data_IF_598566157452
#
_entry.id   IF_598566157452
#
_cell.length_a   1.000
_cell.length_b   1.000
_cell.length_c   1.000
_cell.angle_alpha   90.00
_cell.angle_beta   90.00
_cell.angle_gamma   90.00
#
_symmetry.space_group_name_H-M   'P 1'
#
loop_
_entity.id
_entity.type
_entity.pdbx_description
1 polymer ?
#
# COMPACT_ATOMS: atom_id res chain seq x y z
N UNK A 1 -31.78 -9.05 5.50
CA UNK A 1 -30.71 -9.77 6.37
C UNK A 1 -30.35 -8.34 7.12
N UNK A 2 -30.26 -9.10 8.73
CA UNK A 2 -29.66 -8.18 9.43
C UNK A 2 -28.67 -7.09 8.92
N UNK A 3 -28.62 -5.76 9.29
CA UNK A 3 -28.05 -4.70 8.89
C UNK A 3 -25.81 -5.26 9.30
N UNK A 4 -25.23 -5.32 8.62
CA UNK A 4 -23.87 -5.71 8.63
C UNK A 4 -22.96 -4.52 9.44
N UNK A 5 -22.48 -4.71 10.91
CA UNK A 5 -21.29 -4.15 11.72
C UNK A 5 -19.91 -3.75 10.82
N UNK A 6 -19.92 -2.95 10.91
CA UNK A 6 -18.32 -2.67 10.19
C UNK A 6 -17.22 -1.98 11.47
N UNK A 7 -16.17 -3.09 11.10
CA UNK A 7 -15.09 -2.62 12.12
C UNK A 7 -13.67 -2.35 11.32
N UNK A 8 -12.87 -0.89 11.29
CA UNK A 8 -11.81 -0.80 10.57
C UNK A 8 -11.07 -0.76 11.53
N UNK A 9 -9.79 -1.67 11.38
CA UNK A 9 -8.47 -2.32 12.35
C UNK A 9 -7.40 -0.97 11.53
N UNK A 10 -7.34 0.01 12.11
CA UNK A 10 -5.73 0.95 12.03
C UNK A 10 -6.21 2.41 11.35
N UNK A 11 -5.89 3.06 11.97
CA UNK A 11 -6.06 4.21 12.04
C UNK A 11 -4.93 5.58 11.80
N UNK A 12 -4.10 5.14 10.80
CA UNK A 12 -3.20 5.43 9.89
C UNK A 12 -4.14 6.66 8.89
N UNK A 13 -2.83 7.07 8.33
CA UNK A 13 -3.49 7.93 7.32
C UNK A 13 -4.31 7.58 6.88
N UNK A 14 -4.21 6.14 5.62
CA UNK A 14 -5.17 5.81 4.72
C UNK A 14 -6.57 5.48 5.62
N UNK A 15 -6.06 4.71 7.03
CA UNK A 15 -7.51 4.80 7.62
C UNK A 15 -8.57 5.25 8.01
N UNK A 16 -7.81 6.30 8.26
CA UNK A 16 -8.68 7.87 8.77
C UNK A 16 -9.17 7.92 7.35
N UNK A 17 -8.88 8.02 6.14
CA UNK A 17 -9.15 8.42 4.88
C UNK A 17 -10.47 7.35 4.77
N UNK A 18 -10.29 6.06 4.71
CA UNK A 18 -11.06 5.60 4.71
C UNK A 18 -12.41 5.08 5.88
N UNK A 19 -12.02 5.38 6.83
CA UNK A 19 -13.32 6.12 8.12
C UNK A 19 -14.13 7.02 7.05
N UNK A 20 -13.28 7.81 6.34
CA UNK A 20 -13.88 9.05 6.19
C UNK A 20 -15.42 8.42 5.21
N UNK A 21 -14.33 8.01 3.98
CA UNK A 21 -15.72 7.41 2.85
C UNK A 21 -16.81 6.17 3.60
N UNK A 22 -16.32 5.18 4.28
CA UNK A 22 -16.82 4.38 4.86
C UNK A 22 -17.99 4.82 6.07
N UNK A 23 -17.92 5.94 6.87
CA UNK A 23 -18.82 6.37 7.58
C UNK A 23 -20.03 7.03 7.45
N UNK A 24 -19.58 7.97 5.83
CA UNK A 24 -20.36 8.32 4.85
C UNK A 24 -21.35 7.28 4.79
N UNK A 25 -20.61 6.12 3.60
CA UNK A 25 -21.81 5.18 3.45
C UNK A 25 -22.63 4.67 4.04
N UNK A 26 -22.02 4.36 5.41
CA UNK A 26 -22.86 3.06 6.34
C UNK A 26 -23.90 4.17 6.87
N UNK A 27 -24.01 5.12 7.09
CA UNK A 27 -24.85 6.37 7.23
C UNK A 27 -25.94 6.49 6.79
N UNK A 28 -25.89 6.43 4.75
CA UNK A 28 -26.68 6.40 3.99
C UNK A 28 -27.18 4.91 3.40
N UNK A 29 -26.70 3.62 3.92
CA UNK A 29 -26.99 2.71 3.71
C UNK A 29 -27.75 1.99 4.81
N UNK A 30 -28.21 2.20 5.41
CA UNK A 30 -28.78 1.79 6.90
C UNK A 30 -29.76 0.40 6.80
N UNK A 31 -30.18 -0.04 5.59
CA UNK A 31 -30.79 -0.81 5.49
C UNK A 31 -29.74 -2.07 5.46
N UNK A 32 -28.40 -2.11 4.70
CA UNK A 32 -27.41 -2.95 4.41
C UNK A 32 -26.54 -2.73 6.17
N UNK A 33 -25.92 -1.24 6.16
CA UNK A 33 -25.46 -1.81 7.48
C UNK A 33 -25.15 -1.08 8.71
N UNK A 34 -25.37 -1.34 9.80
CA UNK A 34 -25.39 -0.46 11.06
C UNK A 34 -24.70 0.86 10.88
N UNK A 35 -25.17 2.13 11.56
CA UNK A 35 -24.67 3.23 11.56
C UNK A 35 -22.99 3.77 12.05
N UNK A 36 -22.52 2.61 12.89
CA UNK A 36 -21.74 2.88 14.24
C UNK A 36 -20.64 2.27 13.20
N UNK A 37 -19.67 2.99 13.01
CA UNK A 37 -18.22 2.39 12.69
C UNK A 37 -17.25 2.34 14.19
N UNK A 38 -16.78 1.14 14.31
CA UNK A 38 -15.60 1.41 15.13
C UNK A 38 -14.50 1.20 14.45
N UNK A 39 -13.44 2.11 14.83
CA UNK A 39 -11.80 2.07 14.12
C UNK A 39 -11.15 2.19 15.12
N UNK A 40 -10.35 1.09 15.27
CA UNK A 40 -8.98 0.54 16.20
C UNK A 40 -8.18 1.60 15.95
N UNK A 41 -7.63 2.15 17.38
CA UNK A 41 -6.85 3.27 16.77
C UNK A 41 -5.79 3.37 18.32
N UNK A 42 -4.48 2.39 17.66
CA UNK A 42 -4.08 2.48 18.64
C UNK A 42 -3.29 3.59 19.80
N UNK A 43 -3.29 3.89 20.34
CA UNK A 43 -3.25 4.66 21.89
C UNK A 43 -1.98 5.52 21.74
N UNK A 44 -1.81 6.81 21.73
CA UNK A 44 -0.95 7.03 21.84
C UNK A 44 -1.07 8.70 22.69
N UNK A 45 -0.08 9.28 22.84
CA UNK A 45 -0.47 10.69 22.99
C UNK A 45 0.09 11.67 22.38
N UNK A 46 -0.89 12.46 22.33
CA UNK A 46 -0.52 14.01 21.11
C UNK A 46 -0.65 15.16 21.74
N UNK A 47 0.45 15.62 22.68
CA UNK A 47 0.02 17.01 22.88
C UNK A 47 -0.40 16.67 24.51
N UNK A 48 -0.11 15.70 25.06
CA UNK A 48 -0.56 15.21 26.45
C UNK A 48 -1.52 14.90 26.65
N UNK A 49 -2.09 14.46 25.59
CA UNK A 49 -4.00 14.20 25.78
C UNK A 49 -3.63 12.56 24.40
N UNK A 50 -4.88 11.57 25.09
CA UNK A 50 -5.01 10.64 24.74
C UNK A 50 -5.36 10.79 22.83
N UNK A 51 -4.58 10.38 21.96
CA UNK A 51 -4.93 10.36 20.51
C UNK A 51 -6.23 9.83 20.13
N UNK A 52 -7.00 8.98 20.70
CA UNK A 52 -8.38 8.59 20.95
C UNK A 52 -9.76 9.41 21.36
N UNK A 53 -9.32 10.20 22.46
CA UNK A 53 -9.88 10.57 23.55
C UNK A 53 -10.17 12.30 22.17
N UNK A 54 -9.26 12.60 21.74
CA UNK A 54 -9.14 14.20 20.62
C UNK A 54 -9.72 13.35 19.61
N UNK A 55 -9.64 12.41 19.02
CA UNK A 55 -10.55 11.95 17.77
C UNK A 55 -11.81 11.59 18.06
N UNK A 56 -12.47 11.40 19.13
CA UNK A 56 -13.65 11.07 19.73
C UNK A 56 -14.32 12.18 20.00
N UNK A 57 -13.54 13.45 19.98
CA UNK A 57 -14.14 14.42 20.61
C UNK A 57 -14.16 15.61 19.48
N UNK A 58 -13.44 15.79 18.14
CA UNK A 58 -12.92 16.31 17.53
C UNK A 58 -13.37 15.59 15.72
N UNK A 59 -13.54 14.97 16.03
CA UNK A 59 -13.85 13.50 14.44
C UNK A 59 -12.38 14.43 13.78
N UNK A 60 -11.19 14.52 14.71
CA UNK A 60 -10.15 14.81 13.59
C UNK A 60 -8.89 13.59 13.74
N UNK A 61 -8.52 13.35 12.49
CA UNK A 61 -7.01 12.21 12.99
C UNK A 61 -5.75 13.57 13.28
N UNK A 62 -5.92 14.06 14.31
CA UNK A 62 -4.41 15.48 14.59
C UNK A 62 -3.18 14.95 14.25
N UNK A 63 -3.02 13.85 14.40
CA UNK A 63 -1.89 12.87 13.40
C UNK A 63 -1.63 12.66 12.34
N UNK A 64 -2.53 11.92 11.78
CA UNK A 64 -2.01 10.82 10.75
C UNK A 64 -2.92 11.65 9.46
N UNK A 65 -3.94 12.23 9.37
CA UNK A 65 -5.09 13.16 8.55
C UNK A 65 -5.03 14.68 8.96
N UNK A 66 -4.45 15.54 9.13
CA UNK A 66 -5.06 16.95 10.46
C UNK A 66 -5.80 17.61 8.99
N UNK A 67 -6.90 18.21 9.31
CA UNK A 67 -7.47 19.20 8.95
C UNK A 67 -8.61 18.26 7.92
N UNK A 68 -8.71 17.59 8.15
CA UNK A 68 -10.41 16.71 7.47
C UNK A 68 -11.26 15.71 9.06
N UNK A 69 -12.30 16.78 9.12
CA UNK A 69 -13.07 15.77 9.45
C UNK A 69 -13.57 14.74 9.12
N UNK A 70 -13.83 13.24 10.22
CA UNK A 70 -14.48 12.49 9.84
C UNK A 70 -16.03 12.17 10.40
N UNK A 71 -16.92 11.27 9.77
CA UNK A 71 -18.07 11.58 10.31
C UNK A 71 -17.99 10.97 11.30
N UNK A 72 -19.38 11.36 12.16
CA UNK A 72 -19.60 11.71 14.01
C UNK A 72 -19.54 9.94 14.54
N UNK A 73 -20.52 9.36 13.22
CA UNK A 73 -20.47 7.86 13.77
C UNK A 73 -18.60 6.87 13.83
N UNK A 74 -18.31 7.33 12.86
CA UNK A 74 -17.12 6.90 13.45
C UNK A 74 -16.33 7.05 14.91
N UNK A 75 -16.05 6.00 15.68
CA UNK A 75 -16.45 5.38 17.39
C UNK A 75 -14.51 5.27 17.08
N UNK A 76 -13.55 5.86 17.89
CA UNK A 76 -12.15 5.19 18.05
C UNK A 76 -12.13 4.53 19.23
N UNK A 77 -11.99 3.22 19.04
CA UNK A 77 -11.94 2.37 20.08
C UNK A 77 -10.19 2.11 20.30
N UNK A 78 -9.62 2.08 21.53
CA UNK A 78 -8.08 1.99 21.60
C UNK A 78 -7.89 0.57 22.21
N UNK A 79 -8.80 -0.60 22.04
CA UNK A 79 -8.55 -1.81 22.49
C UNK A 79 -9.24 -3.00 21.15
N UNK A 80 -8.35 -3.66 20.42
CA UNK A 80 -8.76 -4.15 19.34
C UNK A 80 -10.03 -4.96 19.48
N UNK A 81 -10.00 -5.52 20.74
CA UNK A 81 -10.80 -6.94 20.90
C UNK A 81 -12.06 -6.55 20.96
N UNK A 82 -11.97 -5.35 21.87
CA UNK A 82 -13.20 -4.05 22.08
C UNK A 82 -13.86 -3.86 20.91
N UNK A 83 -12.95 -3.65 19.78
CA UNK A 83 -13.15 -2.48 18.47
C UNK A 83 -13.97 -3.68 17.39
N UNK A 84 -12.94 -5.06 17.38
CA UNK A 84 -13.72 -5.59 16.87
C UNK A 84 -15.14 -6.69 17.30
N UNK A 85 -15.56 -6.47 17.93
CA UNK A 85 -16.53 -7.31 19.41
C UNK A 85 -17.57 -7.28 18.19
N UNK A 86 -18.22 -7.95 17.92
CA UNK A 86 -19.40 -8.24 16.93
C UNK A 86 -19.36 -7.67 15.70
N UNK A 87 -17.98 -7.31 15.39
CA UNK A 87 -18.09 -6.74 13.63
C UNK A 87 -18.54 -8.24 13.15
N UNK A 88 -19.36 -7.79 11.92
CA UNK A 88 -19.04 -8.93 10.40
C UNK A 88 -18.53 -8.39 9.77
N UNK A 89 -17.82 -7.06 9.90
CA UNK A 89 -16.92 -6.74 8.63
C UNK A 89 -15.80 -6.33 9.26
N UNK A 90 -14.76 -6.88 8.84
CA UNK A 90 -13.07 -5.93 9.17
C UNK A 90 -12.78 -5.47 8.03
N UNK A 91 -12.04 -4.44 7.95
CA UNK A 91 -11.55 -3.81 7.19
C UNK A 91 -9.75 -3.64 7.87
N UNK A 92 -8.65 -4.33 7.33
CA UNK A 92 -7.79 -4.29 7.47
C UNK A 92 -6.93 -2.99 7.13
N UNK A 93 -6.20 -2.18 7.47
CA UNK A 93 -5.96 -1.09 7.09
C UNK A 93 -4.39 -0.56 8.11
N UNK A 94 -3.86 -1.91 8.18
CA UNK A 94 -2.33 -1.56 8.73
C UNK A 94 -1.14 -1.27 8.03
N UNK A 95 0.05 -1.00 8.45
CA UNK A 95 1.38 -1.38 7.75
C UNK A 95 1.22 -2.56 7.66
N UNK A 96 2.02 -3.43 6.45
CA UNK A 96 1.86 -4.81 5.98
C UNK A 96 2.88 -5.70 7.52
N UNK A 97 3.72 -4.63 7.94
CA UNK A 97 4.47 -5.47 8.96
C UNK A 97 3.50 -5.72 10.35
N UNK A 98 2.38 -5.84 10.18
CA UNK A 98 1.59 -5.13 11.77
C UNK A 98 0.50 -6.64 11.55
N UNK A 99 0.71 -7.58 9.60
CA UNK A 99 -0.68 -8.63 9.62
C UNK A 99 -0.08 -9.70 9.10
N UNK A 100 0.23 -10.64 9.72
CA UNK A 100 0.37 -12.05 9.65
C UNK A 100 -0.39 -12.39 8.75
N UNK A 101 -1.81 -13.10 8.01
CA UNK A 101 -1.98 -13.44 6.88
C UNK A 101 -2.76 -13.05 6.20
N UNK A 102 -3.23 -13.81 5.09
CA UNK A 102 -4.06 -12.94 3.92
C UNK A 102 -5.13 -13.42 4.10
N UNK A 103 -6.34 -12.71 3.96
CA UNK A 103 -7.60 -13.34 3.66
C UNK A 103 -8.06 -13.10 2.25
N UNK A 104 -8.47 -14.17 1.64
CA UNK A 104 -9.12 -14.44 0.15
C UNK A 104 -10.44 -14.50 0.21
N UNK A 105 -11.55 -13.83 -0.46
CA UNK A 105 -12.63 -14.05 -0.39
C UNK A 105 -13.13 -13.83 -1.68
N UNK A 106 -13.36 -15.71 -2.90
CA UNK A 106 -14.25 -15.92 -4.33
C UNK A 106 -15.67 -15.49 -4.23
N UNK A 107 -16.21 -14.87 -3.09
CA UNK A 107 -17.46 -14.98 -3.54
C UNK A 107 -18.27 -13.57 -3.89
N UNK A 108 -18.57 -13.74 -5.24
CA UNK A 108 -19.35 -12.39 -5.27
C UNK A 108 -20.55 -11.68 -4.84
N UNK A 109 -21.20 -12.31 -3.95
CA UNK A 109 -22.26 -11.13 -3.02
C UNK A 109 -21.27 -10.56 -1.82
N UNK A 110 -20.30 -11.21 -1.66
CA UNK A 110 -19.08 -9.99 -0.99
C UNK A 110 -18.44 -8.87 -1.76
N UNK A 111 -18.49 -9.22 -2.86
CA UNK A 111 -17.44 -8.08 -3.85
C UNK A 111 -18.54 -6.91 -3.43
N UNK A 112 -20.13 -7.29 -3.96
CA UNK A 112 -21.27 -6.20 -3.93
C UNK A 112 -21.19 -5.68 -2.78
N UNK A 113 -21.15 -7.07 -1.36
CA UNK A 113 -21.05 -5.90 -0.30
C UNK A 113 -20.06 -4.61 -0.10
N UNK A 114 -18.64 -5.20 -0.62
CA UNK A 114 -17.54 -3.77 -0.63
C UNK A 114 -18.05 -3.16 -1.51
N UNK A 115 -18.45 -3.18 -2.09
CA UNK A 115 -18.24 -2.03 -3.57
C UNK A 115 -19.67 -1.18 -2.95
N UNK A 116 -20.51 -1.29 -2.18
CA UNK A 116 -21.62 -0.72 -1.25
C UNK A 116 -21.06 0.27 -0.55
N UNK A 117 -19.90 -0.48 0.38
CA UNK A 117 -19.17 0.07 1.72
C UNK A 117 -18.08 1.27 1.27
N UNK A 118 -17.48 1.11 -0.26
CA UNK A 118 -16.69 1.82 -0.41
C UNK A 118 -16.73 2.68 -1.61
N UNK A 119 -17.81 2.45 -2.19
CA UNK A 119 -18.09 3.23 -3.46
C UNK A 119 -18.51 4.79 -3.55
N UNK A 120 -18.19 5.19 -3.85
CA UNK A 120 -18.88 7.14 -4.07
C UNK A 120 -18.55 7.73 -5.14
N UNK A 121 -19.19 8.86 -5.51
CA UNK A 121 -19.14 9.86 -6.44
C UNK A 121 -17.55 10.35 -7.10
N UNK A 122 -16.89 9.91 -5.88
CA UNK A 122 -15.82 10.62 -6.17
C UNK A 122 -14.34 9.17 -5.95
N UNK A 123 -14.75 8.43 -5.26
CA UNK A 123 -14.25 7.16 -4.76
C UNK A 123 -14.71 6.11 -5.59
N UNK A 124 -14.35 5.06 -6.78
CA UNK A 124 -15.34 4.66 -7.65
C UNK A 124 -14.18 3.02 -7.47
N UNK A 125 -15.39 2.15 -7.58
CA UNK A 125 -14.71 0.92 -6.86
C UNK A 125 -14.76 -0.42 -7.96
N UNK A 126 -14.05 -0.46 -8.62
CA UNK A 126 -14.32 -2.18 -9.35
C UNK A 126 -13.79 -3.04 -8.79
N UNK A 127 -14.64 -4.43 -8.63
CA UNK A 127 -14.82 -5.57 -7.93
C UNK A 127 -14.22 -6.39 -8.83
N UNK A 128 -13.02 -7.17 -8.61
CA UNK A 128 -12.02 -8.23 -9.31
C UNK A 128 -11.99 -9.58 -8.66
N UNK A 129 -12.28 -10.62 -9.26
CA UNK A 129 -12.33 -11.28 -8.45
C UNK A 129 -10.27 -12.60 -8.33
N UNK A 130 -9.93 -11.56 -9.06
CA UNK A 130 -7.85 -12.28 -9.06
C UNK A 130 -7.61 -11.14 -7.97
N UNK A 131 -7.85 -11.66 -6.59
CA UNK A 131 -7.68 -10.87 -5.23
C UNK A 131 -5.39 -11.13 -5.25
N UNK A 132 -5.36 -12.36 -5.84
CA UNK A 132 -3.79 -12.15 -5.76
C UNK A 132 -3.01 -11.23 -6.34
N UNK A 133 -3.25 -10.86 -7.55
CA UNK A 133 -2.60 -10.69 -8.79
C UNK A 133 -3.05 -8.75 -7.94
N UNK A 134 -4.09 -8.26 -7.87
CA UNK A 134 -4.68 -7.22 -6.78
C UNK A 134 -3.31 -7.06 -5.71
N UNK A 135 -3.61 -7.62 -5.01
CA UNK A 135 -2.70 -7.54 -3.80
C UNK A 135 -1.20 -7.70 -3.90
N UNK A 136 -0.57 -8.56 -4.85
CA UNK A 136 0.92 -8.78 -5.27
C UNK A 136 1.40 -7.01 -5.82
N UNK A 137 0.66 -6.88 -7.06
CA UNK A 137 0.97 -5.49 -7.43
C UNK A 137 0.41 -4.46 -6.37
N UNK A 138 -0.25 -4.27 -5.62
CA UNK A 138 -0.37 -3.01 -4.47
C UNK A 138 0.99 -3.31 -3.68
N UNK A 139 1.72 -4.48 -3.22
CA UNK A 139 3.09 -5.29 -2.33
C UNK A 139 4.33 -4.57 -3.67
N UNK A 140 4.70 -5.42 -5.14
CA UNK A 140 5.53 -5.23 -5.80
C UNK A 140 5.86 -3.34 -6.03
N UNK A 141 4.61 -3.07 -6.27
CA UNK A 141 5.16 -1.35 -7.06
C UNK A 141 5.35 -0.75 -6.36
N UNK A 142 5.53 -1.41 -4.74
CA UNK A 142 6.45 -0.24 -4.12
C UNK A 142 7.87 -0.01 -4.48
N UNK A 143 8.56 -1.16 -4.52
CA UNK A 143 9.82 -1.84 -5.06
C UNK A 143 10.60 -0.94 -6.54
N UNK A 144 9.83 -1.06 -7.34
CA UNK A 144 9.49 -0.11 -8.53
C UNK A 144 9.47 1.38 -8.21
N UNK A 145 8.77 1.77 -7.32
CA UNK A 145 8.49 3.46 -6.90
C UNK A 145 9.84 3.30 -6.44
N UNK A 146 10.80 2.84 -5.85
CA UNK A 146 12.06 3.40 -5.25
C UNK A 146 13.16 3.30 -6.20
N UNK A 147 13.14 2.38 -7.38
CA UNK A 147 14.22 2.39 -8.64
C UNK A 147 13.04 4.12 -9.19
N UNK A 148 12.21 4.44 -9.35
CA UNK A 148 11.82 5.46 -10.09
C UNK A 148 12.55 6.55 -9.65
N UNK A 149 12.28 7.15 -7.79
CA UNK A 149 13.05 7.94 -6.92
C UNK A 149 14.59 7.60 -7.31
N UNK A 150 15.43 6.80 -7.30
CA UNK A 150 16.62 6.49 -7.67
C UNK A 150 16.44 7.35 -9.21
N UNK A 151 15.87 6.91 -10.13
CA UNK A 151 16.14 7.98 -11.11
C UNK A 151 15.61 9.05 -11.37
N UNK A 152 15.17 9.16 -10.63
CA UNK A 152 14.85 11.22 -10.18
C UNK A 152 16.02 11.93 -9.27
N UNK A 153 16.43 10.78 -8.39
CA UNK A 153 17.88 11.61 -8.04
C UNK A 153 19.00 11.70 -8.53
N UNK A 154 18.93 10.57 -9.56
CA UNK A 154 20.05 10.73 -10.69
C UNK A 154 19.70 11.70 -11.39
N UNK A 155 18.39 12.69 -11.55
CA UNK A 155 18.13 13.71 -12.97
C UNK A 155 18.07 12.97 -14.22
N UNK A 156 17.75 11.32 -14.38
CA UNK A 156 17.61 10.78 -15.23
C UNK A 156 16.94 11.07 -16.57
N UNK A 157 15.80 12.02 -16.08
CA UNK A 157 14.92 12.37 -17.38
C UNK A 157 14.19 11.29 -17.01
N UNK A 158 12.41 11.79 -17.89
CA UNK A 158 11.36 11.02 -17.78
C UNK A 158 11.19 9.87 -18.83
N UNK A 159 12.08 9.87 -19.99
CA UNK A 159 12.12 8.80 -20.32
C UNK A 159 12.90 7.90 -20.04
N UNK A 160 13.87 7.58 -19.08
CA UNK A 160 14.52 6.77 -18.12
C UNK A 160 13.69 6.48 -17.32
N UNK A 161 13.11 7.48 -16.44
CA UNK A 161 11.59 7.20 -15.48
C UNK A 161 11.10 6.07 -16.38
N UNK A 162 9.89 6.99 -17.47
CA UNK A 162 9.64 5.65 -18.41
C UNK A 162 9.65 4.47 -18.25
N UNK A 163 11.16 4.21 -18.92
CA UNK A 163 11.38 2.80 -19.11
C UNK A 163 11.69 2.20 -17.81
N UNK A 164 12.20 2.55 -16.72
CA UNK A 164 11.90 1.93 -14.68
C UNK A 164 10.74 1.54 -14.88
N UNK A 165 9.26 2.19 -14.85
CA UNK A 165 8.05 2.08 -14.74
C UNK A 165 7.98 0.72 -16.12
N UNK A 166 7.89 1.04 -16.73
CA UNK A 166 7.51 -0.40 -18.24
C UNK A 166 8.22 -1.66 -17.54
N UNK A 167 9.84 -1.49 -17.47
CA UNK A 167 10.60 -2.78 -17.03
C UNK A 167 10.01 -3.24 -15.90
N UNK A 168 9.79 -2.53 -14.31
CA UNK A 168 9.02 -3.04 -13.39
C UNK A 168 8.00 -3.42 -13.38
N UNK A 169 6.91 -3.05 -14.45
CA UNK A 169 6.14 -3.56 -14.25
C UNK A 169 5.62 -5.09 -14.64
N UNK A 170 6.82 -5.42 -16.09
CA UNK A 170 7.02 -6.81 -16.77
C UNK A 170 7.36 -7.87 -15.44
N UNK A 171 8.41 -7.17 -14.21
CA UNK A 171 9.17 -7.74 -13.47
C UNK A 171 8.01 -8.45 -12.59
N UNK A 172 6.52 -7.10 -12.12
CA UNK A 172 5.37 -7.66 -11.38
C UNK A 172 4.49 -8.66 -12.51
N UNK A 173 4.13 -8.85 -13.40
CA UNK A 173 3.81 -9.46 -14.24
C UNK A 173 4.08 -10.66 -14.40
N UNK A 174 5.82 -11.22 -14.58
CA UNK A 174 6.58 -11.97 -14.41
C UNK A 174 6.29 -12.89 -13.15
N UNK A 175 6.91 -12.22 -11.93
CA UNK A 175 6.82 -12.17 -10.32
C UNK A 175 5.22 -13.34 -10.45
N UNK A 176 4.59 -12.06 -10.09
CA UNK A 176 3.18 -12.71 -10.48
C UNK A 176 2.46 -13.91 -11.30
N UNK A 177 2.73 -13.49 -12.37
CA UNK A 177 2.36 -15.32 -13.20
C UNK A 177 3.19 -16.53 -12.65
N UNK A 178 4.32 -16.68 -11.98
CA UNK A 178 5.36 -17.13 -11.85
C UNK A 178 5.13 -18.01 -10.55
N UNK A 179 4.30 -16.82 -9.50
CA UNK A 179 4.06 -17.46 -7.84
C UNK A 179 2.59 -17.95 -8.03
N UNK A 180 2.06 -16.67 -8.43
CA UNK A 180 0.01 -16.76 -8.56
C UNK A 180 -0.59 -17.49 -10.08
N UNK A 181 -0.63 -18.76 -10.07
CA UNK A 181 -0.89 -19.07 -11.23
C UNK A 181 -2.36 -19.11 -11.34
N UNK A 182 -2.65 -18.07 -11.02
CA UNK A 182 -4.47 -17.95 -11.76
C UNK A 182 -4.49 -16.45 -11.70
N UNK A 183 -3.32 -15.35 -12.23
CA UNK A 183 -3.57 -14.13 -12.60
C UNK A 183 -4.41 -14.05 -13.97
N UNK A 184 -5.28 -12.67 -14.29
CA UNK A 184 -5.52 -12.37 -14.99
C UNK A 184 -4.76 -11.29 -15.87
N UNK A 185 -4.47 -11.05 -17.06
CA UNK A 185 -4.02 -10.05 -17.93
C UNK A 185 -4.71 -9.08 -17.68
N UNK A 186 -5.85 -8.77 -17.63
CA UNK A 186 -6.78 -7.55 -17.52
C UNK A 186 -6.71 -6.94 -16.41
N UNK A 187 -6.09 -7.70 -15.13
CA UNK A 187 -5.81 -7.29 -13.47
C UNK A 187 -4.90 -6.47 -13.61
N UNK A 188 -4.10 -6.28 -14.64
CA UNK A 188 -2.85 -5.85 -14.18
C UNK A 188 -3.52 -4.33 -15.20
N UNK A 189 -4.45 -4.16 -16.00
CA UNK A 189 -4.56 -2.45 -16.17
C UNK A 189 -5.67 -2.00 -15.57
N UNK A 190 -6.62 -2.80 -14.63
CA UNK A 190 -7.12 -2.32 -13.52
C UNK A 190 -5.97 -1.20 -12.15
N UNK A 191 -6.85 -0.45 -11.66
CA UNK A 191 -6.50 0.57 -11.13
C UNK A 191 -5.22 -0.11 -10.10
N UNK A 192 -5.36 -1.20 -10.04
CA UNK A 192 -3.91 -1.59 -8.60
C UNK A 192 -2.68 -1.86 -9.18
N UNK A 193 -3.05 -2.23 -10.50
CA UNK A 193 -1.45 -2.45 -11.35
C UNK A 193 -1.21 -1.45 -11.69
N UNK A 194 -1.01 -0.93 -13.41
CA UNK A 194 -0.65 -0.33 -13.66
C UNK A 194 -0.82 1.77 -13.45
N UNK A 195 -2.32 2.06 -13.05
CA UNK A 195 -2.19 3.18 -12.01
C UNK A 195 -1.69 3.59 -11.10
N UNK A 196 -1.67 2.41 -10.37
CA UNK A 196 -0.98 2.78 -9.04
C UNK A 196 0.42 2.77 -9.14
N UNK A 197 0.58 1.81 -9.83
CA UNK A 197 2.33 2.06 -10.02
C UNK A 197 2.29 3.26 -10.35
N UNK A 198 2.48 3.82 -11.36
CA UNK A 198 2.33 5.32 -12.12
C UNK A 198 2.07 6.42 -10.94
N UNK A 199 1.34 6.57 -10.57
CA UNK A 199 1.06 7.70 -9.23
C UNK A 199 1.94 7.01 -8.36
N UNK A 200 2.47 5.77 -7.77
CA UNK A 200 3.70 6.11 -6.50
C UNK A 200 5.01 6.12 -7.37
N UNK A 201 5.02 5.59 -8.72
CA UNK A 201 6.21 6.18 -9.24
C UNK A 201 6.57 7.57 -9.19
N UNK A 202 5.67 8.83 -9.02
CA UNK A 202 5.60 10.17 -9.65
C UNK A 202 5.68 10.53 -8.15
N UNK A 203 4.54 10.43 -7.15
CA UNK A 203 3.99 10.72 -5.83
C UNK A 203 4.50 10.06 -4.66
N UNK A 204 4.47 8.97 -4.42
CA UNK A 204 4.83 8.11 -3.61
C UNK A 204 6.02 8.26 -2.64
N UNK A 205 5.55 7.95 -1.21
CA UNK A 205 6.82 7.79 -0.04
C UNK A 205 8.03 7.23 -0.61
N UNK A 206 7.74 5.75 -1.81
CA UNK A 206 8.89 4.98 -1.45
C UNK A 206 9.66 5.53 -2.75
N UNK A 207 9.25 6.59 -3.35
CA UNK A 207 9.78 7.40 -4.50
C UNK A 207 10.88 8.30 -4.02
N UNK A 208 10.43 9.46 -2.78
CA UNK A 208 11.09 9.88 -1.89
C UNK A 208 12.17 9.04 -1.62
N UNK A 209 12.35 7.93 -0.92
CA UNK A 209 12.85 7.11 -0.45
C UNK A 209 14.10 6.87 -1.48
N UNK A 210 13.80 6.79 -2.51
CA UNK A 210 14.62 6.70 -3.75
C UNK A 210 15.96 7.85 -4.47
N UNK A 211 15.00 8.81 -3.98
CA UNK A 211 15.40 10.18 -4.22
C UNK A 211 16.26 10.37 -3.41
N UNK A 212 15.99 10.42 -2.38
CA UNK A 212 17.03 10.47 -0.77
C UNK A 212 18.09 9.72 -0.64
N UNK A 213 18.29 8.48 -0.84
CA UNK A 213 19.05 7.18 -0.94
C UNK A 213 20.30 7.92 -1.80
N UNK A 214 20.06 8.20 -3.59
CA UNK A 214 21.00 8.86 -3.78
C UNK A 214 22.05 10.52 -3.29
N UNK A 215 21.07 11.02 -2.41
CA UNK A 215 21.97 12.28 -2.01
C UNK A 215 22.45 11.79 -0.12
N UNK A 216 22.11 11.14 0.19
CA UNK A 216 22.31 10.63 1.51
C UNK A 216 22.82 8.96 1.91
N UNK A 217 23.83 9.02 2.73
CA UNK A 217 24.30 7.79 2.96
C UNK A 217 23.68 7.59 4.52
N UNK A 218 22.57 8.13 5.07
CA UNK A 218 21.72 7.91 6.10
C UNK A 218 21.64 6.48 6.13
N UNK A 219 21.09 5.42 7.15
CA UNK A 219 20.39 4.53 7.35
C UNK A 219 18.44 4.51 6.67
N UNK A 220 18.27 3.58 6.55
CA UNK A 220 16.68 3.55 6.43
C UNK A 220 15.72 3.88 7.48
N UNK A 221 16.38 3.81 8.43
CA UNK A 221 15.68 4.18 9.96
C UNK A 221 15.51 5.93 10.02
N UNK A 222 16.55 6.24 9.89
CA UNK A 222 17.08 7.72 9.72
C UNK A 222 16.22 8.38 9.08
N UNK A 223 16.07 7.80 7.64
CA UNK A 223 15.36 8.45 6.26
C UNK A 223 13.91 8.56 6.59
N UNK A 224 13.13 7.51 7.26
CA UNK A 224 12.38 6.95 7.42
C UNK A 224 11.47 7.86 8.72
N UNK A 225 12.20 8.21 9.81
CA UNK A 225 12.15 9.35 11.12
C UNK A 225 11.92 10.71 10.10
N UNK A 226 13.09 11.03 9.80
CA UNK A 226 12.96 12.42 8.39
C UNK A 226 12.28 12.85 8.05
N UNK A 227 11.86 11.75 6.83
CA UNK A 227 10.87 11.96 5.73
C UNK A 227 9.43 11.96 5.85
N UNK A 228 9.01 11.16 7.05
CA UNK A 228 7.84 10.41 6.72
C UNK A 228 7.60 10.59 8.43
N UNK A 229 7.89 10.91 9.62
CA UNK A 229 7.26 11.42 10.69
C UNK A 229 6.18 10.52 11.63
N UNK A 230 6.53 10.11 11.26
CA UNK A 230 5.78 8.35 11.84
C UNK A 230 5.29 7.42 11.17
N UNK A 231 5.10 7.59 9.62
CA UNK A 231 4.73 6.67 8.68
C UNK A 231 6.28 5.67 8.20
N UNK A 232 5.31 4.69 7.66
CA UNK A 232 6.89 3.88 7.13
C UNK A 232 7.17 3.60 5.45
N UNK A 233 8.60 3.20 5.40
CA UNK A 233 9.04 3.06 4.08
C UNK A 233 7.94 1.42 3.70
N UNK A 234 7.47 0.88 3.14
CA UNK A 234 6.99 -0.36 2.90
C UNK A 234 7.98 -0.96 1.84
N UNK A 235 8.19 -0.30 0.82
CA UNK A 235 9.50 -0.68 -0.37
C UNK A 235 10.30 -1.68 -0.07
N UNK A 236 11.40 -0.99 0.94
CA UNK A 236 12.62 -1.82 1.25
C UNK A 236 12.46 -3.36 1.66
N UNK A 237 10.60 -3.20 2.55
CA UNK A 237 10.49 -4.56 3.36
C UNK A 237 10.30 -5.69 1.85
N UNK A 238 9.24 -5.34 1.35
CA UNK A 238 9.06 -6.14 0.16
C UNK A 238 9.70 -6.25 -0.80
N UNK A 239 11.14 -5.71 -1.05
CA UNK A 239 12.49 -5.72 -1.90
C UNK A 239 12.78 -6.78 -1.10
N UNK A 240 13.27 -6.91 0.07
CA UNK A 240 14.02 -8.30 1.17
C UNK A 240 13.18 -9.49 0.92
N UNK A 241 12.01 -9.46 0.77
CA UNK A 241 11.01 -10.64 0.95
C UNK A 241 11.17 -11.37 -0.33
N UNK A 242 11.14 -10.32 -1.37
CA UNK A 242 11.63 -10.84 -2.57
C UNK A 242 12.77 -11.03 -3.06
N UNK A 243 13.59 -10.49 -2.82
CA UNK A 243 15.02 -11.19 -3.15
C UNK A 243 15.11 -12.06 -2.55
N UNK A 244 14.70 -12.59 -1.17
CA UNK A 244 14.84 -14.16 -0.36
C UNK A 244 14.29 -14.96 -1.11
N UNK A 245 12.96 -14.87 -1.88
CA UNK A 245 12.11 -15.61 -2.40
C UNK A 245 13.17 -16.06 -4.18
N UNK A 246 13.29 -15.03 -4.71
CA UNK A 246 14.03 -15.02 -5.69
C UNK A 246 15.34 -16.14 -5.75
N UNK A 247 15.79 -15.84 -4.29
CA UNK A 247 17.37 -16.28 -4.69
C UNK A 247 16.94 -17.95 -4.18
N UNK A 248 15.77 -18.52 -3.42
CA UNK A 248 15.58 -19.92 -2.78
C UNK A 248 15.39 -20.34 -4.57
N UNK A 249 14.61 -19.90 -5.40
CA UNK A 249 14.48 -20.46 -6.52
C UNK A 249 15.32 -20.10 -7.47
N UNK A 250 16.76 -19.81 -6.99
CA UNK A 250 17.75 -19.12 -8.51
C UNK A 250 17.29 -18.56 -9.48
N UNK A 251 16.18 -17.22 -9.42
CA UNK A 251 15.34 -16.75 -10.55
C UNK A 251 16.21 -14.94 -10.06
N UNK A 252 17.20 -14.55 -9.35
CA UNK A 252 17.87 -13.45 -9.31
C UNK A 252 17.94 -12.34 -10.28
N UNK A 253 18.72 -13.09 -11.33
CA UNK A 253 19.26 -12.96 -12.49
C UNK A 253 17.97 -12.71 -13.11
N UNK A 254 16.94 -13.00 -13.40
CA UNK A 254 15.90 -12.69 -13.90
C UNK A 254 14.90 -11.25 -13.33
N UNK A 255 15.23 -10.72 -12.75
CA UNK A 255 14.35 -9.96 -11.63
C UNK A 255 15.82 -8.24 -11.24
N UNK A 256 16.12 -7.84 -12.61
CA UNK A 256 17.48 -7.28 -12.10
C UNK A 256 16.83 -5.72 -11.39
N UNK A 257 15.71 -5.29 -11.77
CA UNK A 257 15.21 -3.97 -10.92
C UNK A 257 14.85 -4.15 -9.25
N UNK A 258 14.41 -5.21 -8.59
CA UNK A 258 13.73 -5.71 -7.54
C UNK A 258 14.86 -6.03 -6.92
N UNK A 259 16.14 -7.04 -7.18
CA UNK A 259 17.22 -7.09 -6.71
C UNK A 259 18.32 -5.60 -6.76
N UNK A 260 18.49 -5.24 -7.17
CA UNK A 260 19.63 -3.77 -7.25
C UNK A 260 18.44 -2.93 -6.36
N UNK A 261 16.98 -2.71 -6.52
CA UNK A 261 16.31 -2.31 -5.16
C UNK A 261 16.65 -2.55 -3.97
N UNK A 262 16.72 -3.79 -3.41
CA UNK A 262 17.21 -4.23 -2.07
C UNK A 262 18.64 -4.58 -2.00
N UNK A 263 19.51 -4.75 -2.85
CA UNK A 263 21.13 -4.49 -2.57
C UNK A 263 21.26 -3.11 -2.14
N UNK A 264 20.76 -2.09 -3.24
CA UNK A 264 21.03 -0.36 -2.98
C UNK A 264 20.28 0.29 -1.57
N UNK A 265 19.02 -0.46 -1.11
CA UNK A 265 18.56 0.04 0.17
C UNK A 265 19.57 -0.72 1.39
N UNK A 266 20.32 -1.89 0.81
CA UNK A 266 21.33 -3.03 2.03
C UNK A 266 22.45 -1.80 1.68
N UNK A 267 22.83 -0.94 1.09
CA UNK A 267 23.69 -0.15 0.63
C UNK A 267 25.11 -1.51 0.45
N UNK A 268 25.00 -2.25 -0.36
CA UNK A 268 25.66 -3.18 -0.90
C UNK A 268 25.78 -3.36 -2.32
N UNK A 269 24.85 -2.14 -2.91
CA UNK A 269 24.70 -1.47 -4.65
C UNK A 269 24.80 -0.17 -4.27
N UNK A 270 25.91 0.66 -5.45
CA UNK A 270 26.06 2.23 -5.04
C UNK A 270 24.37 2.61 -6.38
N UNK A 271 23.57 3.79 -6.36
CA UNK A 271 22.47 4.02 -6.67
C UNK A 271 22.91 4.56 -8.23
N UNK A 272 24.20 4.80 -8.31
CA UNK A 272 24.88 5.13 -10.08
C UNK A 272 24.76 4.23 -10.40
N UNK A 273 25.34 1.93 -9.94
CA UNK A 273 24.78 1.46 -10.73
C UNK A 273 23.02 1.06 -11.47
N UNK A 274 22.40 1.58 -10.64
CA UNK A 274 21.07 0.96 -10.82
C UNK A 274 20.56 0.88 -12.35
N UNK A 275 21.11 1.84 -13.31
CA UNK A 275 20.99 1.87 -14.96
C UNK A 275 21.01 0.46 -15.38
N UNK A 276 22.43 -0.35 -14.91
CA UNK A 276 22.83 -1.56 -15.46
C UNK A 276 21.51 -2.60 -15.61
N UNK A 277 20.65 -2.28 -14.28
CA UNK A 277 19.56 -3.45 -14.28
C UNK A 277 18.56 -3.24 -15.05
N UNK A 278 18.62 -1.94 -16.20
CA UNK A 278 17.77 -1.43 -16.73
C UNK A 278 18.56 -2.06 -18.26
N UNK A 279 19.63 -1.66 -18.41
CA UNK A 279 20.38 -2.01 -19.60
C UNK A 279 20.82 -3.49 -19.73
N UNK A 280 20.55 -4.24 -18.68
CA UNK A 280 21.13 -5.90 -19.04
C UNK A 280 19.31 -6.29 -19.09
N UNK A 281 18.79 -5.75 -18.81
CA UNK A 281 17.42 -6.41 -18.56
C UNK A 281 16.57 -8.04 -19.46
N UNK A 282 16.11 -8.78 -19.03
CA UNK A 282 15.83 -9.99 -19.64
C UNK A 282 14.77 -9.50 -21.04
N UNK A 283 14.08 -9.02 -20.56
CA UNK A 283 13.40 -8.54 -21.55
C UNK A 283 13.70 -7.60 -23.16
N UNK A 284 14.94 -7.36 -23.01
CA UNK A 284 16.05 -6.72 -24.15
C UNK A 284 16.34 -8.33 -24.97
N UNK A 285 16.37 -9.45 -24.41
CA UNK A 285 16.90 -10.59 -25.34
C UNK A 285 15.96 -11.59 -25.73
N UNK A 286 14.42 -11.30 -25.66
CA UNK A 286 13.21 -11.85 -26.33
C UNK A 286 12.67 -11.61 -27.45
N UNK A 287 13.76 -10.92 -28.37
CA UNK A 287 13.22 -10.40 -29.77
C UNK A 287 14.48 -10.85 -30.68
#
# INVERSE_FOLDING_TARGET
MAPKRVCIIGSGNWGSAIAKITGKNVSERTNLFERTINMYMYEELYEGQKLSEIFNTTHINVKYLPGITIPENVVAVPDVLKATENADILIFVLPHQFVQGICSCKKKEVGLLMKNLFDTTYFRCSVVEDAATVEACGALKNVVAVGAGIGDGHKMGDNTKAAIVRLGMLEIIEFIDFFFKESNLRTYFESCGLADLVTTCHGGRNRKLGEALVYSNKTLIELEEEILKGQSFQGPLVAKAVFEILKSKKMVEKFPIFVAVHLICQRKMKTSEFINSLMNHPEHKTH
#
